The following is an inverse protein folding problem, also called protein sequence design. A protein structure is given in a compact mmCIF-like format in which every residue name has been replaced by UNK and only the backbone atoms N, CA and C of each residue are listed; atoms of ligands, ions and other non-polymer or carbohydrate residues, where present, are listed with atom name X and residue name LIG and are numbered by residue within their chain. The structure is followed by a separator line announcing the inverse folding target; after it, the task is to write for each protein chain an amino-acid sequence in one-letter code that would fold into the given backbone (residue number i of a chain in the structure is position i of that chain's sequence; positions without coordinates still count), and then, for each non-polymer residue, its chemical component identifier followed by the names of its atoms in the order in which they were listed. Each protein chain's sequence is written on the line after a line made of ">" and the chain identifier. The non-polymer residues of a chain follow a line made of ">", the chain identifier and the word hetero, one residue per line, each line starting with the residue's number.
data_IF_799719544355
#
_entry.id   IF_799719544355
#
_cell.length_a   1.000
_cell.length_b   1.000
_cell.length_c   1.000
_cell.angle_alpha   90.00
_cell.angle_beta   90.00
_cell.angle_gamma   90.00
#
_symmetry.space_group_name_H-M   'P 1'
#
loop_
_entity.id
_entity.type
_entity.pdbx_description
1 polymer ?
#
# COMPACT_ATOMS: atom_id res chain seq x y z
N UNK A 1 -12.40 15.14 -7.52
CA UNK A 1 -11.51 14.37 -6.25
C UNK A 1 -11.34 13.39 -5.86
N UNK A 2 -9.90 12.97 -6.04
CA UNK A 2 -9.66 11.71 -5.61
C UNK A 2 -9.49 11.39 -4.57
N UNK A 3 -10.18 9.81 -4.25
CA UNK A 3 -10.58 9.46 -3.25
C UNK A 3 -9.57 8.30 -2.82
N UNK A 4 -8.58 8.40 -1.64
CA UNK A 4 -7.42 7.64 -1.64
C UNK A 4 -7.77 6.40 -0.13
N UNK A 5 -7.51 5.88 -0.33
CA UNK A 5 -7.46 4.77 1.03
C UNK A 5 -6.13 4.18 1.20
N UNK A 6 -5.53 4.46 2.46
CA UNK A 6 -4.02 4.18 2.52
C UNK A 6 -4.27 2.98 4.17
N UNK A 7 -4.21 1.79 3.91
CA UNK A 7 -4.19 0.56 5.07
C UNK A 7 -3.44 0.70 5.66
N UNK A 8 -3.68 0.13 7.00
CA UNK A 8 -2.68 0.69 7.89
C UNK A 8 -2.85 -0.70 8.73
N UNK A 9 -1.54 -1.32 9.59
CA UNK A 9 -1.25 -1.95 10.34
C UNK A 9 -0.48 -1.70 11.71
N UNK A 10 -0.33 -2.68 12.58
CA UNK A 10 0.68 -2.15 13.49
C UNK A 10 1.93 -3.12 12.88
N UNK A 11 3.25 -1.97 13.19
CA UNK A 11 4.53 -2.53 12.57
C UNK A 11 4.64 -1.51 11.66
N UNK A 12 3.75 -0.81 10.60
CA UNK A 12 4.00 0.26 9.10
C UNK A 12 5.08 0.54 10.02
N UNK A 13 5.89 1.39 8.54
CA UNK A 13 7.17 2.51 8.29
C UNK A 13 6.31 3.71 8.49
N UNK A 14 6.31 4.17 9.16
CA UNK A 14 5.79 5.76 9.44
C UNK A 14 5.89 6.89 8.64
N UNK A 15 7.15 6.79 8.52
CA UNK A 15 7.34 7.83 7.10
C UNK A 15 6.94 7.15 6.15
N UNK A 16 6.84 6.36 5.71
CA UNK A 16 6.27 5.94 3.96
C UNK A 16 4.78 5.94 4.10
N UNK A 17 4.37 5.70 5.48
CA UNK A 17 2.73 6.42 5.06
C UNK A 17 2.85 7.56 5.34
N UNK A 18 2.66 8.25 6.21
CA UNK A 18 2.85 9.84 6.81
C UNK A 18 2.96 10.43 5.43
N UNK A 19 4.10 10.23 5.21
CA UNK A 19 4.81 11.39 4.14
C UNK A 19 3.69 11.46 2.93
N UNK A 20 3.41 10.49 2.47
CA UNK A 20 2.43 9.82 1.69
C UNK A 20 1.35 10.84 1.47
N UNK A 21 0.55 10.03 2.72
CA UNK A 21 -0.96 10.61 3.07
C UNK A 21 -0.60 12.34 3.40
N UNK A 22 0.16 13.00 3.77
CA UNK A 22 0.03 14.35 3.94
C UNK A 22 0.64 15.12 2.60
N UNK A 23 1.41 14.59 1.75
CA UNK A 23 1.59 15.41 0.29
C UNK A 23 0.36 15.05 -0.68
N UNK A 24 -0.54 14.03 -0.32
CA UNK A 24 -1.58 13.69 -1.15
C UNK A 24 -2.96 14.82 -0.48
N UNK A 25 -2.88 15.09 0.97
CA UNK A 25 -4.03 16.01 1.53
C UNK A 25 -3.61 17.56 1.13
N UNK A 26 -2.39 17.42 0.97
CA UNK A 26 -1.97 19.10 0.51
C UNK A 26 -2.08 19.19 -0.76
N UNK A 27 -2.25 18.07 -1.56
CA UNK A 27 -2.63 18.18 -2.69
C UNK A 27 -3.89 18.50 -3.38
N UNK A 28 -4.67 17.88 -2.22
CA UNK A 28 -6.13 18.09 -2.52
C UNK A 28 -7.14 16.90 -2.32
N UNK A 29 -6.55 15.68 -2.49
CA UNK A 29 -7.15 14.51 -2.53
C UNK A 29 -7.77 14.24 -1.07
N UNK A 30 -8.95 13.30 -0.94
CA UNK A 30 -9.40 12.69 -0.07
C UNK A 30 -9.01 11.76 0.84
N UNK A 31 -7.89 11.70 1.59
CA UNK A 31 -7.47 10.50 1.98
C UNK A 31 -7.65 10.12 3.05
N UNK A 32 -8.41 8.72 3.41
CA UNK A 32 -8.91 7.80 4.52
C UNK A 32 -8.02 7.05 5.25
N UNK A 33 -7.39 7.07 6.20
CA UNK A 33 -6.82 5.62 7.37
C UNK A 33 -7.34 5.21 7.59
N UNK A 34 -7.36 3.86 7.07
CA UNK A 34 -8.02 2.44 7.16
C UNK A 34 -7.55 1.64 7.95
N UNK A 35 -8.09 1.29 9.19
CA UNK A 35 -6.75 0.34 10.03
C UNK A 35 -7.35 -1.48 9.40
N UNK A 36 -7.03 -2.05 9.54
CA UNK A 36 -7.09 -3.56 9.21
C UNK A 36 -6.87 -4.22 10.52
N UNK A 37 -6.46 -4.05 11.58
CA UNK A 37 -5.98 -4.50 13.08
C UNK A 37 -7.52 -4.77 13.59
N UNK A 38 -8.54 -4.08 13.18
CA UNK A 38 -9.76 -4.00 14.16
C UNK A 38 -9.88 -3.13 15.30
N UNK A 39 -8.94 -2.13 15.24
CA UNK A 39 -8.16 -1.06 16.44
C UNK A 39 -8.20 0.35 15.41
N UNK A 40 -8.80 1.26 15.93
CA UNK A 40 -8.33 2.64 15.17
C UNK A 40 -6.99 2.90 15.71
N UNK A 41 -6.52 2.14 16.87
CA UNK A 41 -5.02 3.15 17.46
C UNK A 41 -4.24 2.32 16.46
N UNK A 42 -2.61 2.74 16.00
CA UNK A 42 -1.92 2.25 15.32
C UNK A 42 -0.64 2.57 15.92
N UNK A 43 0.28 1.53 16.03
CA UNK A 43 1.79 1.43 16.56
C UNK A 43 2.66 1.53 15.01
N UNK A 44 3.22 2.23 14.87
CA UNK A 44 4.11 1.90 13.67
C UNK A 44 5.32 1.24 14.38
N UNK A 45 6.73 0.87 12.96
CA UNK A 45 7.30 -0.26 13.26
C UNK A 45 8.50 0.71 14.20
N UNK A 46 8.65 1.95 14.37
CA UNK A 46 9.36 3.04 15.23
C UNK A 46 8.44 3.65 16.22
N UNK A 47 7.91 2.92 16.78
CA UNK A 47 6.68 3.16 18.02
C UNK A 47 6.33 4.26 18.07
N UNK A 48 5.86 5.14 16.61
CA UNK A 48 4.73 6.21 16.60
C UNK A 48 3.00 5.87 16.78
N UNK A 49 2.93 5.97 17.54
CA UNK A 49 1.42 6.38 17.46
C UNK A 49 0.69 7.09 17.13
N UNK A 50 -0.56 6.68 16.82
CA UNK A 50 -1.74 7.65 15.61
C UNK A 50 -2.84 6.57 15.54
N UNK A 51 -3.43 7.39 15.06
CA UNK A 51 -5.23 6.84 14.85
C UNK A 51 -5.44 6.95 13.48
N UNK A 52 -6.07 5.93 13.17
CA UNK A 52 -6.74 5.69 11.65
C UNK A 52 -8.20 6.63 12.03
N UNK A 53 -8.53 6.61 10.70
CA UNK A 53 -9.72 7.36 10.16
C UNK A 53 -10.32 6.23 10.55
N UNK A 54 -10.85 5.11 10.08
CA UNK A 54 -11.56 4.57 10.13
C UNK A 54 -11.10 2.86 10.15
N UNK A 55 -11.73 2.13 10.57
CA UNK A 55 -11.54 0.72 10.65
C UNK A 55 -11.89 0.15 8.93
N UNK A 56 -11.42 -1.41 8.30
CA UNK A 56 -11.45 -1.63 7.43
C UNK A 56 -13.38 -2.19 7.21
N UNK A 57 -13.13 -1.49 5.71
CA UNK A 57 -14.94 -2.63 5.55
C UNK A 57 -14.52 -2.48 3.70
N UNK A 58 -14.79 -4.12 3.69
CA UNK A 58 -14.76 -3.91 2.11
C UNK A 58 -15.64 -3.51 1.13
N UNK A 59 -17.15 -2.85 1.74
CA UNK A 59 -17.65 -2.67 0.88
C UNK A 59 -17.34 -0.65 0.97
N UNK A 60 -17.05 -0.28 1.95
CA UNK A 60 -16.09 1.61 1.68
C UNK A 60 -15.17 1.39 0.81
N UNK A 61 -14.26 0.16 0.70
CA UNK A 61 -13.30 0.31 -0.15
C UNK A 61 -13.61 0.32 -1.46
N UNK A 62 -14.71 -0.26 -1.75
CA UNK A 62 -15.07 0.25 -3.31
C UNK A 62 -15.01 1.48 -3.43
N UNK A 63 -15.10 2.47 -2.98
CA UNK A 63 -15.07 3.96 -3.70
C UNK A 63 -13.82 4.38 -3.47
N UNK A 64 -12.30 3.79 -3.30
CA UNK A 64 -11.35 4.43 -3.61
C UNK A 64 -11.04 4.18 -5.05
N UNK A 65 -10.55 5.64 -5.44
CA UNK A 65 -9.94 5.86 -6.67
C UNK A 65 -8.62 5.09 -6.56
N UNK A 66 -7.67 5.10 -5.43
CA UNK A 66 -6.35 4.16 -4.79
C UNK A 66 -6.33 3.70 -4.07
N UNK A 67 -5.91 2.92 -4.07
CA UNK A 67 -5.62 1.89 -2.66
C UNK A 67 -3.95 2.05 -2.00
N UNK A 68 -3.39 2.41 -1.14
CA UNK A 68 -2.33 2.97 -0.73
C UNK A 68 -1.71 1.54 0.47
N UNK A 69 -0.78 1.12 0.02
CA UNK A 69 -0.16 0.37 0.98
C UNK A 69 1.04 0.54 1.28
N UNK A 70 1.63 1.01 2.84
CA UNK A 70 2.80 1.61 2.90
C UNK A 70 3.31 0.21 3.58
N UNK A 71 4.94 0.34 3.33
CA UNK A 71 6.00 -0.67 3.86
C UNK A 71 5.92 -0.77 4.99
N UNK A 72 7.24 -1.25 5.71
CA UNK A 72 7.90 -1.61 7.07
C UNK A 72 7.42 -3.08 7.48
N UNK A 73 7.58 -3.63 8.55
CA UNK A 73 7.27 -4.83 9.05
C UNK A 73 7.57 -5.01 10.39
N UNK A 74 6.84 -5.43 11.04
CA UNK A 74 5.25 -7.05 10.92
C UNK A 74 4.46 -6.46 9.71
N UNK A 75 3.90 -5.18 9.24
CA UNK A 75 2.67 -4.30 9.10
C UNK A 75 2.24 -4.95 7.84
N UNK A 76 3.75 -5.18 6.73
CA UNK A 76 3.19 -5.83 5.90
C UNK A 76 2.71 -6.99 5.73
N UNK A 77 3.42 -7.91 6.60
CA UNK A 77 2.56 -9.31 6.83
C UNK A 77 1.42 -9.23 7.16
N UNK A 78 0.72 -8.11 7.83
CA UNK A 78 -0.60 -8.23 8.36
C UNK A 78 -1.97 -7.74 7.28
N UNK A 79 -0.86 -7.02 6.25
CA UNK A 79 -1.95 -6.27 4.89
C UNK A 79 -1.94 -7.79 4.27
N UNK A 80 -0.56 -8.31 3.95
CA UNK A 80 -0.48 -9.58 3.29
C UNK A 80 -1.90 -11.11 3.88
N UNK A 81 -1.80 -10.81 4.91
CA UNK A 81 -2.63 -11.78 5.87
C UNK A 81 -3.99 -11.22 5.50
N UNK A 82 -4.53 -10.04 5.38
CA UNK A 82 -6.08 -9.86 5.88
C UNK A 82 -6.32 -10.26 4.21
N UNK A 83 -7.62 -11.26 4.34
CA UNK A 83 -8.46 -11.22 2.99
C UNK A 83 -9.37 -11.22 2.60
N UNK A 84 -9.58 -9.82 3.29
CA UNK A 84 -10.81 -8.74 2.85
C UNK A 84 -10.21 -7.84 2.22
N UNK A 85 -8.84 -7.51 2.51
CA UNK A 85 -8.22 -6.14 1.66
C UNK A 85 -7.61 -6.84 0.59
N UNK A 86 -6.96 -7.95 0.29
CA UNK A 86 -6.81 -8.81 -0.83
C UNK A 86 -8.00 -8.79 -1.91
N UNK A 87 -9.15 -9.07 -1.26
CA UNK A 87 -10.21 -8.83 -2.01
C UNK A 87 -10.37 -8.11 -2.66
N UNK A 88 -10.89 -6.62 -2.06
CA UNK A 88 -10.50 -5.49 -2.53
C UNK A 88 -9.22 -4.55 -3.45
N UNK A 89 -8.33 -5.82 -3.17
CA UNK A 89 -6.56 -5.17 -4.11
C UNK A 89 -7.25 -5.84 -5.66
N UNK A 90 -7.70 -7.42 -5.45
CA UNK A 90 -8.17 -7.99 -6.72
C UNK A 90 -8.99 -7.24 -7.80
N UNK A 91 -10.29 -6.18 -6.46
CA UNK A 91 -11.05 -6.42 -7.96
C UNK A 91 -11.25 -4.72 -7.73
N UNK A 92 -10.09 -3.78 -7.39
CA UNK A 92 -9.10 -2.56 -7.85
C UNK A 92 -9.19 -2.49 -9.22
N UNK A 93 -7.89 -4.06 -8.45
CA UNK A 93 -7.25 -4.32 -9.82
C UNK A 93 -7.68 -4.55 -11.28
N UNK A 94 -8.94 -4.87 -11.24
CA UNK A 94 -9.76 -5.96 -12.25
C UNK A 94 -10.80 -4.75 -12.94
N UNK A 95 -10.73 -3.26 -12.55
CA UNK A 95 -11.35 -2.28 -12.99
C UNK A 95 -10.67 -1.01 -13.10
N UNK A 96 -9.23 -1.43 -13.25
CA UNK A 96 -7.89 -0.34 -13.22
C UNK A 96 -7.90 0.84 -12.38
N UNK A 97 -8.81 0.65 -11.17
CA UNK A 97 -8.39 1.48 -10.27
C UNK A 97 -6.88 1.79 -9.46
N UNK A 98 -6.68 2.41 -9.37
CA UNK A 98 -4.89 2.69 -8.72
C UNK A 98 -4.71 1.89 -7.72
N UNK A 99 -3.07 1.43 -7.89
CA UNK A 99 -2.71 0.63 -6.36
C UNK A 99 -1.46 1.16 -6.60
N UNK A 100 -0.97 1.61 -5.25
CA UNK A 100 0.31 2.23 -5.02
C UNK A 100 0.91 1.27 -4.00
N UNK A 101 2.30 0.90 -4.07
CA UNK A 101 2.82 0.23 -2.77
C UNK A 101 4.01 0.54 -2.61
N UNK A 102 4.89 1.07 -1.85
CA UNK A 102 5.86 0.90 -1.22
C UNK A 102 6.75 0.59 -0.72
N UNK A 103 8.38 -0.32 -0.71
CA UNK A 103 9.34 -0.68 0.40
C UNK A 103 8.87 -2.42 0.14
N UNK A 104 8.94 -3.39 1.24
CA UNK A 104 7.97 -4.33 0.89
C UNK A 104 6.97 -4.54 0.82
N UNK A 105 6.32 -3.68 0.58
CA UNK A 105 4.51 -4.10 0.11
C UNK A 105 4.01 -4.31 -1.08
N UNK A 106 5.17 -3.86 -2.24
CA UNK A 106 4.85 -4.33 -3.20
C UNK A 106 5.16 -5.80 -3.36
N UNK A 107 5.63 -6.93 -2.26
CA UNK A 107 5.81 -7.89 -2.09
C UNK A 107 4.21 -8.87 -2.46
N UNK A 108 3.62 -8.10 -1.42
CA UNK A 108 1.95 -8.57 -1.44
C UNK A 108 1.50 -8.52 -2.87
N UNK A 109 1.47 -7.71 -3.57
CA UNK A 109 0.98 -7.41 -5.42
C UNK A 109 1.85 -8.65 -5.92
N UNK A 110 2.91 -8.96 -5.66
CA UNK A 110 4.01 -10.04 -6.07
C UNK A 110 3.32 -11.13 -6.05
N UNK A 111 2.84 -11.61 -5.00
CA UNK A 111 2.43 -12.64 -4.69
C UNK A 111 1.04 -12.81 -4.86
N UNK A 112 -0.07 -12.18 -4.97
CA UNK A 112 -0.98 -11.96 -5.83
C UNK A 112 -1.01 -12.54 -7.22
N UNK A 113 0.12 -12.06 -7.84
CA UNK A 113 0.41 -12.44 -8.94
C UNK A 113 -0.22 -11.15 -10.08
N UNK A 114 -0.47 -10.17 -9.21
CA UNK A 114 -1.02 -9.03 -9.93
C UNK A 114 0.20 -8.09 -10.80
N UNK A 115 1.52 -8.61 -10.34
CA UNK A 115 2.65 -7.76 -11.39
C UNK A 115 3.18 -8.68 -12.36
N UNK A 116 2.39 -9.66 -12.92
CA UNK A 116 3.16 -10.52 -13.43
C UNK A 116 3.26 -10.06 -14.98
N UNK A 117 4.58 -9.89 -15.87
CA UNK A 117 4.57 -9.08 -16.98
C UNK A 117 4.31 -7.82 -17.05
N UNK A 118 5.01 -7.13 -15.32
CA UNK A 118 4.39 -5.76 -15.31
C UNK A 118 6.10 -5.56 -15.04
N UNK A 119 6.37 -4.31 -14.93
CA UNK A 119 7.84 -3.37 -14.50
C UNK A 119 7.13 -2.91 -13.18
N UNK A 120 7.92 -3.17 -12.19
CA UNK A 120 7.92 -3.31 -10.67
C UNK A 120 9.59 -2.82 -9.88
N UNK A 121 9.39 -2.27 -8.36
CA UNK A 121 10.52 -2.01 -7.52
C UNK A 121 9.71 -2.52 -6.38
N UNK A 122 10.83 -2.97 -5.42
CA UNK A 122 10.42 -3.00 -4.26
C UNK A 122 11.52 -2.68 -3.43
N UNK A 123 11.68 -2.97 -1.86
CA UNK A 123 12.61 -2.73 -1.30
C UNK A 123 14.04 -4.17 -1.18
N UNK A 124 15.41 -3.42 -1.38
CA UNK A 124 15.99 -4.40 -1.55
C UNK A 124 16.31 -5.68 -0.69
N UNK A 125 16.35 -6.83 -1.09
CA UNK A 125 15.60 -7.76 -0.10
C UNK A 125 14.40 -8.47 -0.79
N UNK A 126 13.45 -8.20 -1.11
CA UNK A 126 12.12 -8.77 -1.59
C UNK A 126 11.63 -9.20 -3.06
N UNK A 127 12.83 -9.04 -3.81
CA UNK A 127 12.97 -9.30 -5.14
C UNK A 127 12.47 -10.61 -5.27
N UNK A 128 12.48 -11.43 -4.51
CA UNK A 128 12.56 -12.52 -5.06
C UNK A 128 10.72 -12.95 -4.88
N UNK A 129 9.72 -12.18 -4.03
CA UNK A 129 8.69 -12.38 -4.14
C UNK A 129 7.70 -11.70 -5.63
N UNK A 130 8.23 -11.37 -6.10
CA UNK A 130 8.45 -10.64 -7.56
C UNK A 130 8.58 -11.09 -8.62
N UNK A 131 7.57 -12.51 -8.52
CA UNK A 131 8.26 -13.14 -9.63
C UNK A 131 6.46 -13.17 -11.15
N UNK A 132 8.37 -13.47 -11.65
CA UNK A 132 7.28 -12.76 -13.03
C UNK A 132 7.44 -11.33 -13.56
N UNK A 133 8.05 -10.53 -12.83
CA UNK A 133 7.99 -9.18 -13.03
C UNK A 133 9.42 -9.01 -13.74
N UNK A 134 9.70 -7.76 -14.37
CA UNK A 134 10.71 -6.84 -14.77
C UNK A 134 10.98 -6.42 -13.79
N UNK A 135 12.10 -6.56 -13.20
CA UNK A 135 12.13 -5.68 -11.79
C UNK A 135 13.16 -4.35 -12.34
N UNK A 136 12.85 -2.94 -11.74
CA UNK A 136 14.04 -2.62 -11.90
C UNK A 136 14.40 -1.76 -10.12
N UNK A 137 15.52 -0.90 -10.41
CA UNK A 137 16.22 -0.60 -9.52
C UNK A 137 15.46 1.37 -9.23
N UNK A 138 14.45 1.63 -10.50
CA UNK A 138 14.54 2.74 -10.24
C UNK A 138 13.28 3.09 -8.87
N UNK A 139 13.51 4.66 -7.96
CA UNK A 139 13.23 4.93 -7.22
C UNK A 139 11.64 4.22 -7.17
N UNK A 140 10.63 4.95 -8.31
CA UNK A 140 9.16 4.60 -8.49
C UNK A 140 9.17 4.21 -9.92
N UNK A 141 8.21 3.50 -10.05
CA UNK A 141 7.79 2.86 -11.42
C UNK A 141 6.33 3.24 -11.10
N UNK A 142 5.74 3.33 -12.57
CA UNK A 142 4.53 3.45 -12.45
C UNK A 142 4.39 2.53 -14.24
N UNK A 143 3.23 0.69 -14.23
CA UNK A 143 3.10 0.42 -15.14
C UNK A 143 1.36 0.62 -14.90
N UNK A 144 1.20 0.44 -16.26
CA UNK A 144 -0.40 0.80 -16.46
C UNK A 144 -1.26 1.40 -15.03
N UNK A 145 -2.15 0.45 -14.11
CA UNK A 145 -2.67 1.44 -12.56
C UNK A 145 -1.56 1.01 -11.59
N UNK A 146 -0.40 0.47 -11.59
CA UNK A 146 0.24 0.25 -10.30
C UNK A 146 1.42 1.05 -10.01
N UNK A 147 1.86 1.55 -9.08
CA UNK A 147 2.47 2.15 -8.70
C UNK A 147 3.60 1.45 -7.66
N UNK A 148 4.68 1.54 -7.77
CA UNK A 148 5.75 0.83 -6.66
C UNK A 148 7.01 1.43 -6.15
N UNK A 149 7.30 1.76 -5.65
CA UNK A 149 8.51 2.67 -5.05
C UNK A 149 9.28 1.64 -4.14
N UNK A 150 10.55 2.01 -3.97
CA UNK A 150 11.78 1.11 -3.19
C UNK A 150 11.72 1.55 -1.75
N UNK A 151 11.45 2.44 -1.61
CA UNK A 151 11.62 2.62 0.38
C UNK A 151 10.97 4.50 0.70
N UNK A 152 11.81 4.80 1.75
CA UNK A 152 11.74 5.97 2.84
C UNK A 152 11.69 7.22 1.62
N UNK A 153 12.93 7.04 0.97
CA UNK A 153 13.56 8.39 0.27
C UNK A 153 12.41 8.42 -0.79
N UNK A 154 11.63 7.60 -1.43
CA UNK A 154 10.87 7.97 -2.25
C UNK A 154 9.40 7.71 -2.01
N UNK A 155 8.94 8.53 -0.86
CA UNK A 155 7.78 8.66 -0.19
C UNK A 155 6.81 9.61 -1.14
#
# INVERSE_FOLDING_TARGET
>A
MSKVFAFLADGLEEVECLAVVDVLRRAGAEVTLVSVTGSREITGSHHIHFQADALFDETAAEEADVLFLPGGMPGTNTLKAHEGLKNAICKANKQGRRIAAICAAPSILGEMGLLKGRTATCYPGFEDKLEGVSYTRQGVITDGNITTARGLGYA
#
